data_IF_928481562190
#
_entry.id   IF_928481562190
#
_cell.length_a   1.000
_cell.length_b   1.000
_cell.length_c   1.000
_cell.angle_alpha   90.00
_cell.angle_beta   90.00
_cell.angle_gamma   90.00
#
_symmetry.space_group_name_H-M   'P 1'
#
loop_
_entity.id
_entity.type
_entity.pdbx_description
1 polymer ?
#
# COMPACT_ATOMS: atom_id res chain seq x y z
N UNK A 1 14.56 5.54 77.83
CA UNK A 1 13.89 4.36 77.38
C UNK A 1 12.91 4.36 78.57
N UNK A 2 11.68 4.22 77.54
CA UNK A 2 10.42 3.78 78.45
C UNK A 2 9.75 2.82 77.04
N UNK A 3 9.82 1.59 77.67
CA UNK A 3 9.08 0.27 77.01
C UNK A 3 7.73 0.24 77.03
N UNK A 4 6.81 0.50 76.09
CA UNK A 4 4.91 0.38 76.11
C UNK A 4 4.97 -1.05 76.31
N UNK A 5 4.52 -1.41 77.34
CA UNK A 5 3.96 -2.92 77.54
C UNK A 5 2.50 -3.23 76.87
N UNK A 6 2.12 -4.01 76.29
CA UNK A 6 1.05 -4.72 75.69
C UNK A 6 -0.03 -5.02 76.90
N UNK A 7 -1.39 -4.81 76.94
CA UNK A 7 -2.17 -5.62 77.74
C UNK A 7 -2.55 -7.12 77.68
N UNK A 8 -2.93 -7.40 78.48
CA UNK A 8 -2.47 -9.21 78.40
C UNK A 8 -4.33 -9.72 77.72
N UNK A 9 -4.07 -10.93 76.75
CA UNK A 9 -5.34 -11.24 76.32
C UNK A 9 -6.31 -11.31 77.27
N UNK A 10 -7.62 -10.99 76.91
CA UNK A 10 -9.03 -11.75 77.77
C UNK A 10 -9.82 -10.88 78.30
N UNK A 11 -10.23 -9.45 77.44
CA UNK A 11 -11.69 -9.22 77.85
C UNK A 11 -12.05 -8.74 77.00
N UNK A 12 -13.41 -8.67 75.98
CA UNK A 12 -14.52 -7.99 75.68
C UNK A 12 -14.41 -7.13 74.39
N UNK A 13 -14.83 -7.60 72.94
CA UNK A 13 -15.10 -6.67 72.00
C UNK A 13 -14.69 -6.60 70.76
N UNK A 14 -15.11 -6.87 69.71
CA UNK A 14 -14.19 -7.05 68.34
C UNK A 14 -14.07 -5.57 67.45
N UNK A 15 -12.90 -5.33 68.21
CA UNK A 15 -12.52 -3.78 67.93
C UNK A 15 -11.12 -4.18 67.61
N UNK A 16 -11.02 -4.65 66.30
CA UNK A 16 -9.84 -4.82 65.71
C UNK A 16 -10.42 -4.39 64.49
N UNK A 17 -9.24 -2.78 64.11
CA UNK A 17 -9.62 -1.81 63.20
C UNK A 17 -9.32 -2.66 61.12
N UNK A 18 -8.97 -3.84 61.10
CA UNK A 18 -8.41 -4.83 60.62
C UNK A 18 -9.58 -5.90 60.05
N UNK A 19 -10.53 -5.65 60.89
CA UNK A 19 -11.89 -7.16 60.68
C UNK A 19 -13.25 -6.25 60.62
N UNK A 20 -13.27 -5.02 59.92
CA UNK A 20 -13.71 -4.56 59.12
C UNK A 20 -14.13 -4.42 57.45
N UNK A 21 -14.28 -5.33 57.00
CA UNK A 21 -14.77 -5.19 55.59
C UNK A 21 -15.99 -4.34 55.54
N UNK A 22 -15.13 -3.06 54.81
CA UNK A 22 -16.72 -2.59 54.49
C UNK A 22 -17.40 -2.90 53.31
N UNK A 23 -19.25 -2.62 53.63
CA UNK A 23 -19.76 -3.23 52.42
C UNK A 23 -19.49 -2.58 51.21
N UNK A 24 -18.90 -1.64 51.38
CA UNK A 24 -19.05 -0.04 50.00
C UNK A 24 -17.96 -0.47 48.77
N UNK A 25 -16.63 -1.75 50.05
CA UNK A 25 -15.76 -1.41 48.80
C UNK A 25 -15.99 -2.79 47.46
N UNK A 26 -15.87 -1.48 46.41
CA UNK A 26 -15.33 -2.31 45.25
C UNK A 26 -14.33 -2.53 44.68
N UNK A 27 -13.54 -3.78 44.03
CA UNK A 27 -12.15 -3.27 43.91
C UNK A 27 -12.51 -2.52 42.32
N UNK A 28 -11.74 -1.70 42.06
CA UNK A 28 -11.49 -1.14 40.75
C UNK A 28 -11.20 -2.33 39.78
N UNK A 29 -12.12 -2.44 38.63
CA UNK A 29 -11.50 -2.74 37.97
C UNK A 29 -10.32 -2.64 37.03
N UNK A 30 -9.08 -3.28 37.04
CA UNK A 30 -8.20 -2.75 36.12
C UNK A 30 -8.14 -3.00 34.88
N UNK A 31 -8.81 -1.57 34.34
CA UNK A 31 -8.78 -1.64 32.84
C UNK A 31 -7.21 -1.64 32.66
N UNK A 32 -7.26 -2.53 31.28
CA UNK A 32 -5.46 -2.84 30.52
C UNK A 32 -4.75 -1.12 31.18
N UNK A 33 -3.96 -0.89 31.91
CA UNK A 33 -3.33 0.37 31.96
C UNK A 33 -2.60 -0.12 30.98
N UNK A 34 -2.60 0.39 29.75
CA UNK A 34 -1.63 0.29 28.56
C UNK A 34 0.24 0.97 29.07
N UNK A 35 0.90 -0.32 29.00
CA UNK A 35 2.52 0.28 30.74
C UNK A 35 2.60 1.75 30.66
N UNK A 36 2.87 2.04 31.96
CA UNK A 36 2.75 3.41 32.27
C UNK A 36 4.61 3.52 31.87
N UNK A 37 5.01 4.53 30.72
CA UNK A 37 5.79 5.25 30.43
C UNK A 37 6.80 5.25 31.17
N UNK A 38 7.59 4.22 31.41
CA UNK A 38 8.98 4.39 32.54
C UNK A 38 10.11 5.67 32.60
N UNK A 39 9.98 6.83 31.80
CA UNK A 39 10.16 8.26 31.42
C UNK A 39 10.05 8.90 32.33
N UNK A 40 8.08 8.89 32.82
CA UNK A 40 8.07 9.79 33.84
C UNK A 40 7.88 9.57 35.16
N UNK A 41 8.07 10.11 36.10
CA UNK A 41 8.29 10.32 37.39
C UNK A 41 7.16 9.97 38.21
N UNK A 42 6.70 9.53 39.15
CA UNK A 42 5.74 9.09 40.26
C UNK A 42 5.39 10.69 40.60
N UNK A 43 4.26 10.97 40.74
CA UNK A 43 3.14 12.13 41.04
C UNK A 43 3.46 12.86 40.42
N UNK A 44 3.52 13.15 38.90
CA UNK A 44 2.98 14.19 37.83
C UNK A 44 1.45 14.03 37.58
N UNK A 45 0.71 14.77 37.60
CA UNK A 45 -0.80 15.15 36.83
C UNK A 45 -0.57 14.54 35.46
N UNK A 46 -1.13 13.90 35.01
CA UNK A 46 -1.13 13.48 33.06
C UNK A 46 -1.31 14.06 32.27
N UNK A 47 -0.97 14.32 31.34
CA UNK A 47 -0.90 15.58 30.29
C UNK A 47 -2.34 15.63 30.05
N UNK A 48 -3.39 16.76 29.75
CA UNK A 48 -4.33 16.80 29.22
C UNK A 48 -4.09 15.83 27.78
N UNK A 49 -5.51 15.07 27.67
CA UNK A 49 -5.51 14.01 26.25
C UNK A 49 -5.32 15.44 25.38
N UNK A 50 -4.64 15.22 23.71
CA UNK A 50 -4.92 16.35 23.02
C UNK A 50 -6.39 16.47 22.62
N UNK A 51 -6.81 17.42 21.99
CA UNK A 51 -8.01 18.11 21.80
C UNK A 51 -8.42 17.27 20.61
N UNK A 52 -9.58 16.45 20.58
CA UNK A 52 -10.12 15.17 19.42
C UNK A 52 -10.48 16.14 18.34
N UNK A 53 -10.97 17.51 18.31
CA UNK A 53 -11.08 18.39 17.57
C UNK A 53 -9.59 19.27 16.57
N UNK A 54 -8.80 18.79 16.87
CA UNK A 54 -7.82 18.99 16.32
C UNK A 54 -7.29 18.28 15.06
N UNK A 55 -7.88 16.64 15.60
CA UNK A 55 -7.60 15.20 14.43
C UNK A 55 -8.67 14.76 13.50
N UNK A 56 -9.89 15.77 13.17
CA UNK A 56 -10.85 15.62 12.84
C UNK A 56 -10.67 16.14 11.04
N UNK A 57 -10.14 15.46 10.12
CA UNK A 57 -10.38 16.01 8.74
C UNK A 57 -11.70 16.69 8.57
N UNK A 58 -11.65 17.69 8.13
CA UNK A 58 -13.30 18.68 7.55
C UNK A 58 -14.17 17.93 6.56
N UNK A 59 -15.28 17.38 7.32
CA UNK A 59 -16.26 16.81 7.02
C UNK A 59 -17.41 18.04 6.15
N UNK A 60 -16.60 18.42 5.14
CA UNK A 60 -17.88 19.19 3.97
C UNK A 60 -18.02 18.35 3.36
N UNK A 61 -18.88 17.61 2.75
CA UNK A 61 -19.00 16.85 1.30
C UNK A 61 -18.90 17.94 -0.03
N UNK A 62 -17.73 18.39 -0.34
CA UNK A 62 -17.85 19.42 -0.98
C UNK A 62 -18.63 19.16 -2.24
N UNK A 63 -18.74 19.89 -3.64
CA UNK A 63 -19.52 19.66 -4.88
C UNK A 63 -19.07 18.72 -5.74
N UNK A 64 -17.77 18.37 -5.48
CA UNK A 64 -17.60 16.68 -6.13
C UNK A 64 -18.08 15.53 -6.01
N UNK A 65 -18.81 15.44 -4.42
CA UNK A 65 -19.73 14.48 -4.20
C UNK A 65 -21.05 14.36 -5.28
N UNK A 66 -21.40 15.71 -5.53
CA UNK A 66 -22.61 15.76 -6.39
C UNK A 66 -21.96 15.91 -7.95
N UNK A 67 -20.94 15.74 -8.58
CA UNK A 67 -19.90 15.80 -9.79
C UNK A 67 -20.52 13.88 -9.74
N UNK A 68 -19.64 12.99 -8.65
CA UNK A 68 -19.43 11.78 -8.82
C UNK A 68 -20.90 11.48 -8.91
N UNK A 69 -21.94 11.61 -7.97
CA UNK A 69 -23.58 11.25 -7.88
C UNK A 69 -24.04 11.85 -9.32
N UNK A 70 -23.41 12.63 -9.70
CA UNK A 70 -24.27 13.10 -11.53
C UNK A 70 -23.33 12.13 -12.09
N UNK A 71 -22.41 11.85 -12.07
CA UNK A 71 -21.80 10.54 -13.33
C UNK A 71 -22.45 9.19 -12.88
N UNK A 72 -22.49 9.08 -11.86
CA UNK A 72 -23.19 7.59 -11.80
C UNK A 72 -24.24 7.33 -12.19
N UNK A 73 -25.51 8.47 -11.86
CA UNK A 73 -26.73 8.66 -12.46
C UNK A 73 -26.90 8.47 -13.97
N UNK A 74 -25.74 9.47 -15.01
CA UNK A 74 -25.43 9.37 -16.57
C UNK A 74 -25.03 7.93 -16.39
N UNK A 75 -24.08 7.31 -16.26
CA UNK A 75 -23.68 6.02 -16.65
C UNK A 75 -25.00 4.85 -16.42
N UNK A 76 -25.43 5.32 -15.38
CA UNK A 76 -27.08 4.15 -15.04
C UNK A 76 -28.31 4.38 -16.12
N UNK A 77 -28.05 5.70 -16.38
CA UNK A 77 -29.58 5.97 -17.26
C UNK A 77 -28.99 5.90 -19.26
N UNK A 78 -27.39 5.48 -19.14
CA UNK A 78 -27.06 4.92 -20.44
C UNK A 78 -27.08 3.93 -20.73
N UNK A 79 -26.87 3.22 -19.49
CA UNK A 79 -26.56 1.42 -19.21
C UNK A 79 -28.71 0.72 -19.58
N UNK A 80 -29.53 1.97 -19.01
CA UNK A 80 -30.05 1.32 -19.00
C UNK A 80 -31.33 2.36 -20.63
N UNK A 81 -30.90 3.17 -20.73
CA UNK A 81 -31.14 3.54 -22.28
C UNK A 81 -30.96 2.22 -23.39
N UNK A 82 -29.31 1.51 -23.36
CA UNK A 82 -28.91 0.74 -24.04
C UNK A 82 -29.78 -1.01 -23.70
N UNK A 83 -30.64 -0.88 -22.62
CA UNK A 83 -31.22 -2.53 -22.25
C UNK A 83 -32.21 -1.99 -22.74
N UNK A 84 -33.31 -0.80 -23.18
CA UNK A 84 -34.41 -0.42 -24.10
C UNK A 84 -34.55 -0.32 -25.71
N UNK A 85 -33.61 -0.65 -26.14
CA UNK A 85 -33.38 0.27 -27.68
C UNK A 85 -32.40 -0.99 -28.30
N UNK A 86 -32.06 -2.23 -28.01
CA UNK A 86 -31.01 -3.09 -28.88
C UNK A 86 -31.56 -4.29 -28.44
N UNK A 87 -32.18 -5.06 -28.63
CA UNK A 87 -32.56 -6.56 -28.10
C UNK A 87 -31.34 -7.43 -28.46
N UNK A 88 -30.84 -8.03 -27.37
CA UNK A 88 -30.65 -9.72 -26.85
C UNK A 88 -29.55 -10.30 -27.71
N UNK A 89 -29.07 -11.71 -26.78
CA UNK A 89 -27.11 -11.70 -26.58
C UNK A 89 -27.05 -13.08 -27.05
N UNK A 90 -25.82 -13.00 -27.34
CA UNK A 90 -24.97 -14.16 -26.77
C UNK A 90 -23.28 -14.25 -27.51
N UNK A 91 -22.36 -14.67 -26.70
CA UNK A 91 -21.56 -15.16 -26.08
C UNK A 91 -20.91 -14.59 -25.01
N UNK A 92 -19.90 -14.98 -24.47
CA UNK A 92 -19.23 -15.11 -22.77
C UNK A 92 -18.32 -13.47 -23.08
N UNK A 93 -17.99 -12.91 -22.01
CA UNK A 93 -16.99 -11.89 -21.98
C UNK A 93 -15.10 -12.09 -22.10
N UNK A 94 -14.87 -12.12 -23.55
CA UNK A 94 -13.60 -11.81 -24.19
C UNK A 94 -12.97 -10.40 -23.78
N UNK A 95 -11.81 -10.71 -23.45
CA UNK A 95 -11.23 -9.73 -22.38
C UNK A 95 -11.87 -8.35 -23.48
N UNK A 96 -11.04 -7.23 -22.76
CA UNK A 96 -11.13 -6.35 -23.72
C UNK A 96 -10.10 -5.85 -24.58
N UNK A 97 -10.34 -5.14 -25.88
CA UNK A 97 -9.14 -5.51 -27.10
C UNK A 97 -7.70 -4.77 -26.68
N UNK A 98 -6.68 -5.12 -26.69
CA UNK A 98 -5.40 -4.89 -26.83
C UNK A 98 -5.33 -3.61 -28.08
N UNK A 99 -4.86 -3.09 -27.46
CA UNK A 99 -4.75 -2.05 -28.04
C UNK A 99 -3.28 -2.11 -29.55
N UNK A 100 -3.75 -2.52 -30.64
CA UNK A 100 -3.06 -2.63 -31.91
C UNK A 100 -2.41 -1.24 -32.04
N UNK A 101 -1.37 -1.31 -31.60
CA UNK A 101 -0.34 -0.28 -32.41
C UNK A 101 0.65 -0.99 -32.84
N UNK A 102 0.95 -1.14 -33.89
CA UNK A 102 1.80 -2.51 -34.90
C UNK A 102 2.58 -1.15 -34.68
N UNK A 103 3.41 -0.89 -33.61
CA UNK A 103 5.08 0.01 -33.92
C UNK A 103 5.79 -1.55 -34.84
N UNK A 104 6.41 -0.88 -35.54
CA UNK A 104 7.39 -1.42 -36.55
C UNK A 104 8.45 -2.49 -35.60
N UNK A 105 8.30 -3.68 -35.77
CA UNK A 105 9.02 -4.72 -34.94
C UNK A 105 10.71 -3.83 -35.29
N UNK A 106 11.42 -3.12 -34.93
CA UNK A 106 12.72 -2.99 -34.44
C UNK A 106 13.15 -4.43 -34.33
N UNK A 107 14.51 -4.71 -35.31
CA UNK A 107 14.91 -6.47 -36.09
C UNK A 107 15.75 -7.20 -34.90
N UNK A 108 15.33 -6.90 -33.24
CA UNK A 108 15.99 -7.36 -32.40
C UNK A 108 15.63 -7.49 -30.91
N UNK A 109 13.62 -7.44 -31.18
CA UNK A 109 13.27 -8.13 -29.74
C UNK A 109 13.00 -9.10 -29.52
N UNK A 110 13.21 -9.11 -28.09
CA UNK A 110 12.71 -10.77 -27.23
C UNK A 110 11.17 -10.40 -27.36
N UNK A 111 10.65 -11.81 -27.58
CA UNK A 111 9.24 -11.31 -27.55
C UNK A 111 8.34 -10.81 -26.15
N UNK A 112 9.15 -10.46 -25.34
CA UNK A 112 8.58 -10.17 -23.77
C UNK A 112 8.58 -8.38 -23.95
N UNK A 113 7.47 -8.07 -24.61
CA UNK A 113 7.72 -6.53 -25.14
C UNK A 113 6.13 -6.07 -24.75
N UNK A 114 5.87 -4.93 -24.55
CA UNK A 114 4.94 -4.31 -24.93
C UNK A 114 4.81 -2.66 -24.80
N UNK A 115 3.80 -1.87 -25.45
CA UNK A 115 4.33 -0.52 -25.90
C UNK A 115 3.22 0.07 -24.55
N UNK A 116 3.51 1.28 -24.60
CA UNK A 116 2.90 2.16 -22.98
C UNK A 116 3.08 3.20 -23.96
N UNK A 117 1.87 4.57 -23.14
CA UNK A 117 1.64 5.55 -23.27
C UNK A 117 1.34 6.42 -21.96
N UNK A 118 1.03 7.78 -22.20
CA UNK A 118 0.85 8.83 -20.49
C UNK A 118 2.28 9.26 -20.23
N UNK A 119 3.51 8.82 -20.26
CA UNK A 119 4.75 9.62 -20.09
C UNK A 119 5.73 9.70 -21.28
N UNK A 120 4.71 10.18 -22.79
CA UNK A 120 5.27 9.82 -24.43
C UNK A 120 4.67 8.34 -24.41
N UNK A 121 4.76 8.09 -25.58
CA UNK A 121 4.38 6.78 -26.38
C UNK A 121 5.65 6.24 -26.38
N UNK A 122 5.91 4.60 -26.32
CA UNK A 122 7.08 3.81 -26.41
C UNK A 122 6.98 2.54 -26.31
N UNK A 123 8.13 1.38 -25.84
CA UNK A 123 7.82 0.47 -25.79
C UNK A 123 8.69 0.21 -24.52
N UNK A 124 8.09 -0.70 -23.71
CA UNK A 124 9.11 -1.27 -22.66
C UNK A 124 9.47 -2.65 -22.72
N UNK A 125 10.39 -3.39 -22.87
CA UNK A 125 11.03 -4.80 -23.09
C UNK A 125 11.70 -5.13 -21.77
N UNK A 126 11.67 -6.61 -21.87
CA UNK A 126 12.16 -7.23 -20.58
C UNK A 126 13.14 -8.13 -22.22
N UNK A 127 14.65 -7.73 -22.10
CA UNK A 127 15.34 -8.41 -22.76
C UNK A 127 15.76 -9.88 -22.12
N UNK A 128 15.86 -10.20 -21.08
CA UNK A 128 16.83 -11.47 -20.70
C UNK A 128 16.15 -11.28 -19.07
N UNK A 129 16.05 -12.31 -18.26
CA UNK A 129 15.99 -12.63 -16.95
C UNK A 129 16.54 -13.54 -16.45
N UNK A 130 17.16 -13.66 -15.23
CA UNK A 130 18.24 -14.79 -14.45
C UNK A 130 16.94 -14.97 -13.06
N UNK A 131 16.93 -15.66 -12.41
CA UNK A 131 16.81 -15.67 -11.25
C UNK A 131 17.78 -16.22 -9.83
N UNK A 132 18.42 -15.40 -9.49
CA UNK A 132 19.84 -15.71 -8.52
C UNK A 132 19.27 -16.14 -7.22
N UNK A 133 20.08 -16.37 -6.21
CA UNK A 133 19.53 -16.84 -4.84
C UNK A 133 19.40 -15.68 -3.97
N UNK A 134 19.83 -14.65 -4.47
CA UNK A 134 19.88 -13.36 -4.18
C UNK A 134 18.41 -12.30 -4.67
N UNK A 135 17.88 -13.02 -5.98
CA UNK A 135 16.81 -12.31 -6.25
C UNK A 135 17.19 -12.26 -8.02
N UNK A 136 16.19 -11.36 -8.47
CA UNK A 136 15.65 -11.47 -10.18
C UNK A 136 17.09 -10.11 -10.69
N UNK A 137 17.61 -10.47 -11.40
CA UNK A 137 18.61 -10.02 -12.47
C UNK A 137 17.59 -10.18 -14.17
N UNK A 138 17.46 -8.97 -14.40
CA UNK A 138 17.08 -8.45 -15.77
C UNK A 138 17.96 -7.45 -17.05
N UNK A 139 17.94 -8.03 -17.90
CA UNK A 139 18.22 -6.56 -18.65
C UNK A 139 16.72 -6.06 -19.31
N UNK A 140 16.79 -4.96 -19.49
CA UNK A 140 15.37 -4.21 -19.69
C UNK A 140 15.81 -3.10 -20.91
N UNK A 141 15.02 -2.89 -21.63
CA UNK A 141 15.06 -1.98 -23.16
C UNK A 141 13.69 -1.10 -22.96
N UNK A 142 14.10 0.05 -22.91
CA UNK A 142 13.16 1.02 -22.83
C UNK A 142 13.01 1.89 -24.24
N UNK A 143 12.04 2.55 -25.33
CA UNK A 143 12.06 3.05 -26.30
C UNK A 143 10.74 4.27 -26.18
N UNK A 144 11.02 5.49 -26.36
CA UNK A 144 10.23 6.29 -26.54
C UNK A 144 10.02 6.76 -28.14
N UNK A 145 8.93 7.02 -28.52
CA UNK A 145 9.09 7.73 -30.04
C UNK A 145 8.93 9.21 -30.25
N UNK A 146 8.92 10.08 -29.37
CA UNK A 146 8.92 11.04 -29.59
C UNK A 146 9.92 11.79 -28.37
N UNK A 147 10.48 12.83 -28.17
CA UNK A 147 11.00 13.60 -27.03
C UNK A 147 11.94 12.91 -26.34
N UNK A 148 12.06 13.81 -24.99
CA UNK A 148 13.02 13.01 -23.79
C UNK A 148 11.77 12.30 -22.26
N UNK A 149 12.29 11.59 -21.91
CA UNK A 149 10.95 11.13 -20.63
C UNK A 149 12.19 10.30 -19.53
N UNK A 150 11.49 10.73 -18.24
CA UNK A 150 12.06 9.98 -17.46
C UNK A 150 11.37 8.93 -17.09
N UNK A 151 11.70 7.74 -15.93
CA UNK A 151 10.93 6.62 -15.96
C UNK A 151 11.38 6.13 -14.13
N UNK A 152 10.74 5.00 -14.01
CA UNK A 152 11.57 4.01 -13.00
C UNK A 152 10.90 2.92 -12.93
N UNK A 153 11.24 1.98 -12.01
CA UNK A 153 10.83 0.64 -11.95
C UNK A 153 10.80 0.26 -10.88
N UNK A 154 9.59 -0.85 -11.17
CA UNK A 154 9.47 -1.66 -9.95
C UNK A 154 9.09 -3.00 -10.05
N UNK A 155 8.99 -4.01 -8.93
CA UNK A 155 8.48 -5.28 -9.20
C UNK A 155 7.32 -5.52 -7.84
N UNK A 156 6.52 -5.97 -8.36
CA UNK A 156 5.45 -6.92 -7.25
C UNK A 156 5.35 -8.26 -7.44
N UNK A 157 5.76 -9.36 -6.65
CA UNK A 157 5.13 -10.47 -6.42
C UNK A 157 3.52 -11.01 -6.71
N UNK A 158 3.20 -11.42 -7.30
CA UNK A 158 1.94 -12.15 -7.70
C UNK A 158 1.12 -12.35 -6.69
N UNK A 159 1.69 -13.26 -6.11
CA UNK A 159 0.78 -13.93 -4.46
C UNK A 159 0.70 -12.64 -3.43
N UNK A 160 1.71 -12.55 -2.84
CA UNK A 160 0.94 -11.27 -1.49
C UNK A 160 1.44 -9.78 -1.64
N UNK A 161 1.55 -9.69 -2.93
CA UNK A 161 1.43 -7.95 -3.95
C UNK A 161 2.55 -7.33 -2.91
N UNK A 162 3.97 -8.08 -2.55
CA UNK A 162 4.88 -7.05 -1.74
C UNK A 162 5.23 -7.11 -2.83
N UNK A 163 5.72 -5.36 -2.64
CA UNK A 163 6.53 -4.61 -3.75
C UNK A 163 8.26 -4.44 -3.33
N UNK A 164 8.82 -4.38 -4.57
CA UNK A 164 10.15 -4.40 -4.83
C UNK A 164 10.94 -3.66 -5.32
N UNK A 165 11.62 -2.65 -5.08
CA UNK A 165 12.67 -1.43 -5.42
C UNK A 165 13.78 -2.10 -5.89
N UNK A 166 14.26 -1.83 -7.53
CA UNK A 166 15.49 -1.87 -7.85
C UNK A 166 16.70 -1.65 -7.01
N UNK A 167 17.71 -2.21 -6.85
CA UNK A 167 18.89 -1.90 -6.28
C UNK A 167 19.55 -0.43 -7.00
N UNK A 168 19.25 -1.13 -8.61
CA UNK A 168 19.59 0.26 -9.59
C UNK A 168 18.80 -0.48 -11.09
N UNK A 169 18.47 0.67 -11.52
CA UNK A 169 18.67 1.64 -11.89
C UNK A 169 17.50 2.31 -10.77
N UNK A 170 18.29 3.97 -10.73
CA UNK A 170 17.57 4.61 -9.90
C UNK A 170 16.53 5.31 -11.07
N UNK A 171 15.80 6.85 -11.11
CA UNK A 171 15.03 6.91 -11.74
C UNK A 171 15.99 7.51 -13.22
N UNK A 172 15.45 6.87 -14.40
CA UNK A 172 16.39 6.76 -16.07
C UNK A 172 15.76 7.39 -16.85
N UNK A 173 16.38 8.36 -17.54
CA UNK A 173 16.30 9.11 -18.92
C UNK A 173 16.43 8.51 -20.39
N UNK A 174 15.18 8.42 -21.33
CA UNK A 174 14.75 7.62 -22.36
C UNK A 174 14.83 9.11 -23.21
N UNK A 175 15.45 8.67 -24.24
CA UNK A 175 15.19 10.03 -25.49
C UNK A 175 15.04 9.02 -26.73
N UNK A 176 13.78 9.87 -27.77
CA UNK A 176 13.81 9.16 -28.90
C UNK A 176 14.56 9.19 -29.60
N UNK A 177 14.87 8.38 -30.53
CA UNK A 177 16.30 7.17 -31.25
C UNK A 177 17.22 6.66 -30.75
N UNK A 178 17.25 6.84 -29.24
CA UNK A 178 18.28 6.15 -28.44
C UNK A 178 17.27 5.25 -27.40
N UNK A 179 17.01 3.77 -27.41
CA UNK A 179 17.08 3.14 -26.76
C UNK A 179 17.90 2.88 -25.81
N UNK A 180 16.93 3.06 -24.35
CA UNK A 180 17.64 2.45 -23.12
C UNK A 180 17.97 1.37 -22.83
N UNK A 181 19.24 1.08 -22.40
CA UNK A 181 19.21 -0.59 -21.99
C UNK A 181 19.86 -0.82 -20.84
N UNK A 182 19.17 -1.53 -19.92
CA UNK A 182 20.29 -1.68 -18.82
C UNK A 182 20.08 -2.94 -17.54
N UNK A 183 21.13 -3.25 -17.33
CA UNK A 183 20.86 -4.40 -15.66
C UNK A 183 20.12 -3.78 -14.96
N UNK A 184 19.33 -4.32 -14.52
CA UNK A 184 18.29 -3.98 -13.05
C UNK A 184 18.59 -5.41 -12.03
N UNK A 185 18.52 -4.91 -11.19
CA UNK A 185 18.46 -6.35 -10.20
C UNK A 185 17.29 -5.73 -8.84
N UNK A 186 16.61 -6.56 -8.82
CA UNK A 186 15.61 -6.89 -7.58
C UNK A 186 16.42 -7.53 -6.42
N UNK A 187 16.19 -7.37 -5.03
CA UNK A 187 16.26 -8.25 -4.17
C UNK A 187 15.08 -8.88 -3.66
N UNK A 188 14.54 -9.72 -4.12
CA UNK A 188 12.93 -10.33 -4.20
C UNK A 188 13.00 -11.88 -3.60
N UNK A 189 12.14 -12.44 -3.16
CA UNK A 189 11.95 -13.99 -3.02
C UNK A 189 11.65 -14.28 -4.98
N UNK A 190 11.88 -15.85 -5.40
CA UNK A 190 11.71 -16.39 -6.18
C UNK A 190 10.49 -16.41 -6.41
N UNK A 191 9.72 -16.12 -7.05
CA UNK A 191 7.81 -16.09 -7.12
C UNK A 191 8.03 -15.31 -8.85
N UNK A 192 6.54 -15.41 -8.37
CA UNK A 192 5.81 -15.31 -10.12
C UNK A 192 5.64 -13.72 -9.84
N UNK A 193 6.30 -12.77 -10.83
CA UNK A 193 6.37 -11.31 -10.32
C UNK A 193 6.16 -10.43 -11.43
N UNK A 194 5.78 -9.73 -11.62
CA UNK A 194 5.22 -8.37 -12.11
C UNK A 194 5.78 -7.11 -12.40
N UNK A 195 7.53 -6.84 -13.33
CA UNK A 195 8.00 -5.72 -13.97
C UNK A 195 6.64 -4.78 -14.32
N UNK A 196 6.76 -3.45 -13.26
CA UNK A 196 6.17 -2.34 -13.74
C UNK A 196 6.93 -1.10 -13.77
N UNK A 197 6.67 -0.45 -15.46
CA UNK A 197 7.17 0.62 -15.83
C UNK A 197 6.68 1.85 -15.47
N UNK A 198 7.38 2.79 -14.60
CA UNK A 198 6.16 3.85 -13.78
C UNK A 198 6.92 5.16 -14.38
N UNK A 199 5.86 6.22 -13.81
CA UNK A 199 6.90 7.36 -13.90
C UNK A 199 7.69 7.63 -13.15
N UNK A 200 8.65 8.62 -12.75
CA UNK A 200 10.06 9.02 -11.57
C UNK A 200 9.49 8.69 -10.23
N UNK A 201 8.32 9.07 -10.13
CA UNK A 201 7.55 8.59 -8.55
C UNK A 201 7.26 7.53 -8.24
N UNK A 202 7.40 6.61 -9.27
CA UNK A 202 6.54 5.50 -8.96
C UNK A 202 4.98 5.41 -8.87
N UNK A 203 4.52 6.79 -8.86
CA UNK A 203 3.04 7.01 -8.79
C UNK A 203 1.81 6.52 -9.43
N UNK A 204 2.38 6.41 -10.54
CA UNK A 204 1.52 6.23 -11.96
C UNK A 204 2.29 5.34 -12.81
N UNK A 205 1.92 3.64 -12.88
CA UNK A 205 2.23 2.97 -13.89
C UNK A 205 2.09 3.36 -15.17
N UNK A 206 2.64 2.88 -15.88
CA UNK A 206 2.45 2.98 -17.16
C UNK A 206 2.06 1.78 -18.05
N UNK A 207 2.67 0.61 -18.26
CA UNK A 207 2.81 -0.05 -18.26
C UNK A 207 3.46 -1.45 -17.40
N UNK A 208 2.97 -2.80 -17.66
CA UNK A 208 4.02 -4.05 -16.65
C UNK A 208 3.65 -5.09 -17.74
N UNK A 209 4.98 -6.17 -17.52
CA UNK A 209 5.34 -6.94 -18.01
C UNK A 209 5.60 -8.34 -16.60
N UNK A 210 4.90 -9.72 -17.08
CA UNK A 210 4.91 -10.89 -16.39
C UNK A 210 6.73 -11.02 -16.22
N UNK A 211 6.91 -11.74 -15.06
CA UNK A 211 8.12 -12.91 -15.11
C UNK A 211 7.55 -14.14 -13.99
N UNK A 212 8.01 -15.04 -14.53
CA UNK A 212 7.97 -16.24 -14.25
C UNK A 212 8.63 -16.91 -12.87
N UNK A 213 8.35 -17.43 -11.91
CA UNK A 213 9.25 -18.47 -11.42
C UNK A 213 10.40 -19.16 -11.52
N UNK A 214 11.16 -19.35 -11.35
CA UNK A 214 12.31 -19.97 -12.00
C UNK A 214 12.57 -21.07 -11.05
#
# INVERSE_FOLDING_TARGET
MSNQQWPPPGEGRDNSPWSHQDPGYRPTQFHDVQGRDPRQPFGQPPAPPPDPDTVRPPRTPGPTLWIVVGVIVLIGALILGMQFLGGDPAAAPEASPTPSVAAEPSPTRSGNFIPFEGNGDGIFEIVSHEWTDDGLALKIRVEVEEGEYQFGLFSFTNESREAFDPVDPFPFTVRAGVPYEADVFFVMPNADSTIVLATPSGRVALNALPIAAG
#
